data_IF_749310538741
#
_entry.id   IF_749310538741
#
_cell.length_a   1.000
_cell.length_b   1.000
_cell.length_c   1.000
_cell.angle_alpha   90.00
_cell.angle_beta   90.00
_cell.angle_gamma   90.00
#
_symmetry.space_group_name_H-M   'P 1'
#
loop_
_entity.id
_entity.type
_entity.pdbx_description
1 polymer ?
#
# COMPACT_ATOMS: atom_id res chain seq x y z
N UNK A 1 -9.87 16.79 9.80
CA UNK A 1 -9.79 17.31 8.41
C UNK A 1 -9.74 16.46 6.95
N UNK A 2 -8.93 14.92 7.65
CA UNK A 2 -8.38 14.30 6.68
C UNK A 2 -9.54 13.22 6.37
N UNK A 3 -10.32 13.16 7.63
CA UNK A 3 -11.65 11.96 8.14
C UNK A 3 -12.44 12.55 7.89
N UNK A 4 -12.78 13.65 7.03
CA UNK A 4 -13.92 14.32 6.87
C UNK A 4 -14.24 14.14 5.21
N UNK A 5 -13.22 14.16 4.47
CA UNK A 5 -13.06 13.71 3.22
C UNK A 5 -12.89 12.41 2.71
N UNK A 6 -13.92 12.05 1.82
CA UNK A 6 -13.97 10.45 1.33
C UNK A 6 -12.45 10.04 0.78
N UNK A 7 -12.07 8.85 0.98
CA UNK A 7 -10.50 8.29 0.84
C UNK A 7 -11.20 6.84 0.08
N UNK A 8 -10.63 6.43 -0.77
CA UNK A 8 -10.49 4.91 -1.19
C UNK A 8 -10.53 3.99 0.04
N UNK A 9 -11.23 2.90 0.09
CA UNK A 9 -10.54 1.76 0.82
C UNK A 9 -9.88 0.67 0.23
N UNK A 10 -8.23 1.50 -0.47
CA UNK A 10 -7.52 0.51 -0.93
C UNK A 10 -6.61 -0.11 0.07
N UNK A 11 -6.72 -1.72 0.17
CA UNK A 11 -6.20 -2.74 0.74
C UNK A 11 -5.04 -3.60 -0.29
N UNK A 12 -4.27 -4.20 0.35
CA UNK A 12 -3.18 -5.22 -0.29
C UNK A 12 -3.47 -6.31 -0.64
N UNK A 13 -4.42 -7.09 -1.46
CA UNK A 13 -4.60 -8.39 -0.89
C UNK A 13 -4.23 -9.70 -0.47
N UNK A 14 -3.01 -9.85 -1.32
CA UNK A 14 -1.84 -10.36 -0.69
C UNK A 14 -0.54 -9.98 0.53
N UNK A 15 -1.14 -9.25 1.41
CA UNK A 15 -0.88 -8.67 2.67
C UNK A 15 -0.76 -10.15 4.05
N UNK A 16 0.58 -10.25 4.45
CA UNK A 16 0.19 -10.58 5.76
C UNK A 16 0.45 -10.20 6.87
N UNK A 17 1.07 -9.15 6.88
CA UNK A 17 1.20 -7.81 7.48
C UNK A 17 1.38 -6.70 7.46
N UNK A 18 0.93 -5.49 7.94
CA UNK A 18 0.97 -4.16 7.23
C UNK A 18 0.72 -3.21 8.77
N UNK A 19 2.43 -2.08 8.68
CA UNK A 19 2.85 -1.53 9.75
C UNK A 19 2.25 0.22 9.10
N UNK A 20 1.37 0.66 9.40
CA UNK A 20 1.34 2.23 9.37
C UNK A 20 2.38 2.37 10.06
N UNK A 21 2.97 3.57 9.62
CA UNK A 21 3.96 4.54 10.29
C UNK A 21 3.70 5.81 11.36
N UNK A 22 3.59 5.84 12.55
CA UNK A 22 3.03 6.70 13.12
C UNK A 22 4.20 7.34 13.82
N UNK A 23 5.16 7.56 13.61
CA UNK A 23 6.62 8.37 14.31
C UNK A 23 6.65 9.74 13.58
N UNK A 24 6.89 10.71 13.82
CA UNK A 24 6.27 11.55 14.90
C UNK A 24 4.52 11.97 14.54
N UNK A 25 4.39 12.37 13.47
CA UNK A 25 3.43 12.38 13.09
C UNK A 25 2.61 11.68 11.65
N UNK A 26 1.71 11.55 11.94
CA UNK A 26 0.69 10.92 10.71
C UNK A 26 1.44 11.25 9.41
N UNK A 27 2.49 10.40 8.74
CA UNK A 27 2.62 10.41 7.40
C UNK A 27 1.88 10.61 5.99
N UNK A 28 0.97 11.21 6.62
CA UNK A 28 -0.33 11.29 5.30
C UNK A 28 -0.45 13.09 4.38
N UNK A 29 -0.17 13.03 3.61
CA UNK A 29 -0.30 14.36 2.81
C UNK A 29 -1.61 14.30 1.74
N UNK A 30 -2.28 15.33 2.36
CA UNK A 30 -3.72 15.87 1.45
C UNK A 30 -3.50 16.69 0.94
N UNK A 31 -3.23 16.68 -0.25
CA UNK A 31 -3.39 18.45 -1.51
C UNK A 31 -4.50 18.33 -2.27
N UNK A 32 -5.40 19.48 -1.96
CA UNK A 32 -6.76 19.88 -2.94
C UNK A 32 -6.42 20.59 -4.18
N UNK A 33 -6.38 20.54 -5.22
CA UNK A 33 -5.81 21.48 -6.11
C UNK A 33 -7.09 22.59 -6.54
N UNK A 34 -6.75 23.46 -7.01
CA UNK A 34 -8.43 24.29 -7.27
C UNK A 34 -9.44 23.50 -8.52
N UNK A 35 -8.66 23.02 -9.32
CA UNK A 35 -9.30 21.70 -9.89
C UNK A 35 -10.48 21.35 -9.88
N UNK A 36 -9.97 20.86 -8.22
CA UNK A 36 -10.76 19.57 -7.80
C UNK A 36 -10.09 18.31 -7.31
N UNK A 37 -8.99 18.08 -8.60
CA UNK A 37 -8.14 17.22 -8.12
C UNK A 37 -7.58 16.85 -6.19
N UNK A 38 -7.58 15.51 -6.19
CA UNK A 38 -6.94 15.22 -4.93
C UNK A 38 -6.06 14.83 -4.56
N UNK A 39 -4.93 15.08 -4.14
CA UNK A 39 -3.40 14.27 -4.24
C UNK A 39 -3.39 13.38 -2.56
N UNK A 40 -3.71 12.62 -2.19
CA UNK A 40 -3.15 11.68 -1.30
C UNK A 40 -2.05 10.56 -1.44
N UNK A 41 -1.22 11.19 0.10
CA UNK A 41 -0.18 10.00 -0.45
C UNK A 41 0.36 9.77 1.13
N UNK A 42 0.91 8.68 1.70
CA UNK A 42 0.94 7.99 2.31
C UNK A 42 1.86 6.72 2.54
N UNK A 43 3.08 6.85 3.61
CA UNK A 43 3.83 6.20 3.85
C UNK A 43 3.45 4.81 4.74
N UNK A 44 3.89 3.55 3.81
CA UNK A 44 3.69 2.08 4.52
C UNK A 44 4.66 1.37 4.13
N UNK A 45 5.07 0.52 5.00
CA UNK A 45 6.21 -0.72 5.28
C UNK A 45 4.67 -2.03 5.51
N UNK A 46 4.83 -2.56 4.36
CA UNK A 46 3.77 -3.65 3.84
C UNK A 46 4.76 -5.44 3.93
N UNK A 47 4.63 -6.40 4.79
CA UNK A 47 4.80 -7.35 4.63
C UNK A 47 3.78 -8.40 3.69
N UNK A 48 4.65 -8.50 2.05
CA UNK A 48 3.21 -9.66 1.32
C UNK A 48 3.55 -10.74 0.94
N UNK A 49 2.91 -11.45 0.57
CA UNK A 49 2.85 -13.18 0.44
C UNK A 49 3.34 -13.09 -0.99
N UNK A 50 5.12 -13.71 -1.51
CA UNK A 50 5.17 -14.15 -2.74
C UNK A 50 5.54 -15.64 -2.63
N UNK A 51 4.66 -16.07 -3.46
CA UNK A 51 5.20 -17.78 -3.83
C UNK A 51 6.06 -17.95 -4.71
N UNK A 52 6.95 -18.49 -4.35
CA UNK A 52 8.54 -19.03 -4.68
C UNK A 52 8.41 -20.41 -5.14
N UNK A 53 9.04 -20.18 -6.83
CA UNK A 53 9.43 -21.47 -7.14
C UNK A 53 10.79 -21.90 -7.02
N UNK A 54 11.43 -22.79 -5.97
CA UNK A 54 12.58 -22.87 -6.07
C UNK A 54 13.02 -24.13 -6.58
N UNK A 55 12.91 -24.55 -7.57
CA UNK A 55 13.25 -25.71 -8.33
C UNK A 55 14.63 -25.76 -9.05
N UNK A 56 15.41 -24.35 -9.23
CA UNK A 56 16.23 -23.78 -9.72
C UNK A 56 17.36 -23.70 -8.40
N UNK A 57 17.06 -23.58 -7.19
CA UNK A 57 18.32 -23.37 -6.58
C UNK A 57 19.43 -23.18 -6.19
N UNK A 58 20.47 -22.75 -6.32
CA UNK A 58 20.05 -21.01 -6.01
C UNK A 58 20.29 -19.79 -7.13
N UNK A 59 20.04 -20.60 -7.90
CA UNK A 59 19.59 -19.89 -9.71
C UNK A 59 18.49 -19.58 -10.07
N UNK A 60 17.78 -19.61 -9.21
CA UNK A 60 16.33 -19.58 -9.51
C UNK A 60 15.64 -17.61 -9.83
N UNK A 61 14.40 -17.65 -10.14
CA UNK A 61 14.42 -16.23 -10.63
C UNK A 61 12.92 -16.11 -9.76
N UNK A 62 12.33 -15.42 -9.41
CA UNK A 62 11.45 -15.16 -7.92
C UNK A 62 10.49 -13.91 -8.89
N UNK A 63 9.08 -14.05 -9.23
CA UNK A 63 8.65 -12.46 -9.43
C UNK A 63 7.36 -12.58 -8.43
N UNK A 64 7.78 -11.49 -7.88
CA UNK A 64 6.72 -11.16 -6.47
C UNK A 64 5.67 -10.12 -7.24
N UNK A 65 4.36 -10.22 -6.87
CA UNK A 65 3.39 -9.56 -7.44
C UNK A 65 2.75 -8.78 -6.06
N UNK A 66 2.44 -7.49 -6.44
CA UNK A 66 2.04 -6.45 -5.27
C UNK A 66 0.65 -6.41 -6.10
N UNK A 67 -0.95 -7.00 -5.27
CA UNK A 67 -2.12 -7.08 -5.56
C UNK A 67 -2.88 -5.73 -5.37
N UNK A 68 -3.33 -5.05 -5.46
CA UNK A 68 -3.65 -3.69 -4.78
C UNK A 68 -5.71 -4.05 -5.49
N UNK A 69 -6.26 -3.97 -4.26
CA UNK A 69 -8.00 -3.94 -4.14
C UNK A 69 -8.39 -2.34 -3.37
N UNK A 70 -9.99 -2.38 -4.09
CA UNK A 70 -10.58 -1.59 -3.16
C UNK A 70 -11.42 -2.69 -2.60
N UNK A 71 -11.55 -2.55 -1.38
CA UNK A 71 -13.06 -2.78 -0.47
C UNK A 71 -14.35 -2.60 -0.79
N UNK A 72 -15.08 -3.33 -0.67
CA UNK A 72 -16.40 -2.48 -0.92
C UNK A 72 -17.24 -2.88 0.67
#
# INVERSE_FOLDING_TARGET
>A
MLDSIWKPDLFFANEKGANFHEVTTDNKLLRIFKNGNVLYSIRLTLILSCPMDLKNFPMDVQTCIMQLESCK
#
